data_IF_210333066645
#
_entry.id   IF_210333066645
#
_cell.length_a   1.000
_cell.length_b   1.000
_cell.length_c   1.000
_cell.angle_alpha   90.00
_cell.angle_beta   90.00
_cell.angle_gamma   90.00
#
_symmetry.space_group_name_H-M   'P 1'
#
loop_
_entity.id
_entity.type
_entity.pdbx_description
1 polymer ?
#
# COMPACT_ATOMS: atom_id res chain seq x y z
N UNK A 1 25.90 21.60 -0.38
CA UNK A 1 24.33 21.70 -0.42
C UNK A 1 24.19 21.84 -1.71
N UNK A 2 24.90 22.83 -3.24
CA UNK A 2 24.08 23.09 -4.12
C UNK A 2 24.37 22.07 -5.08
N UNK A 3 25.52 21.17 -4.78
CA UNK A 3 25.46 19.46 -5.02
C UNK A 3 24.41 18.92 -5.12
N UNK A 4 24.42 18.95 -3.91
CA UNK A 4 23.08 17.67 -3.45
C UNK A 4 21.67 18.10 -4.19
N UNK A 5 21.53 19.67 -4.08
CA UNK A 5 20.16 19.88 -5.15
C UNK A 5 20.15 19.63 -6.11
N UNK A 6 21.38 20.39 -6.63
CA UNK A 6 21.81 19.38 -8.14
C UNK A 6 21.22 18.20 -8.54
N UNK A 7 22.09 17.62 -7.99
CA UNK A 7 22.01 15.71 -7.73
C UNK A 7 20.00 15.16 -7.57
N UNK A 8 19.45 16.17 -6.60
CA UNK A 8 18.23 15.39 -6.36
C UNK A 8 17.45 16.08 -7.74
N UNK A 9 17.62 17.13 -8.23
CA UNK A 9 16.75 17.51 -9.32
C UNK A 9 17.06 16.56 -10.40
N UNK A 10 18.29 15.46 -10.55
CA UNK A 10 18.30 15.19 -11.72
C UNK A 10 17.97 13.49 -11.47
N UNK A 11 17.81 12.85 -10.29
CA UNK A 11 16.95 11.83 -10.39
C UNK A 11 15.68 11.55 -9.84
N UNK A 12 14.66 11.20 -11.41
CA UNK A 12 13.48 10.87 -10.71
C UNK A 12 12.93 9.53 -10.53
N UNK A 13 12.06 9.88 -9.87
CA UNK A 13 11.36 8.31 -9.10
C UNK A 13 11.28 8.63 -7.69
N UNK A 14 10.71 7.40 -6.77
CA UNK A 14 10.59 8.27 -5.38
C UNK A 14 12.10 7.37 -4.55
N UNK A 15 12.48 8.63 -3.81
CA UNK A 15 13.26 8.69 -2.99
C UNK A 15 13.27 9.15 -1.57
N UNK A 16 13.72 8.53 -0.40
CA UNK A 16 14.08 9.52 0.68
C UNK A 16 15.37 8.97 1.48
N UNK A 17 16.12 9.82 1.22
CA UNK A 17 17.62 9.79 1.80
C UNK A 17 17.84 9.59 2.87
N UNK A 18 18.74 9.12 3.74
CA UNK A 18 19.78 9.79 4.70
C UNK A 18 21.46 9.45 4.17
N UNK A 19 21.88 11.11 4.66
CA UNK A 19 23.44 11.84 3.97
C UNK A 19 24.27 11.51 5.30
N UNK A 20 24.74 11.29 5.63
CA UNK A 20 25.44 11.53 6.73
C UNK A 20 27.66 11.82 6.20
N UNK A 21 27.70 13.51 7.28
CA UNK A 21 29.00 13.74 6.69
C UNK A 21 29.75 13.70 8.15
N UNK A 22 31.11 14.42 7.94
CA UNK A 22 31.34 14.54 9.60
C UNK A 22 30.97 15.26 10.78
N UNK A 23 30.02 16.34 10.14
CA UNK A 23 29.35 17.79 10.92
C UNK A 23 27.71 17.22 10.45
N UNK A 24 27.25 17.25 10.12
CA UNK A 24 25.68 16.97 9.51
C UNK A 24 25.04 15.50 9.71
N UNK A 25 24.07 15.28 9.64
CA UNK A 25 22.92 14.31 9.12
C UNK A 25 21.60 14.57 8.15
N UNK A 26 21.66 14.41 6.71
CA UNK A 26 20.86 15.15 6.11
C UNK A 26 19.71 14.07 5.71
N UNK A 27 18.63 14.04 5.55
CA UNK A 27 17.34 13.61 4.81
C UNK A 27 17.08 14.53 3.95
N UNK A 28 16.64 13.95 2.91
CA UNK A 28 16.08 14.15 1.26
C UNK A 28 14.69 13.50 1.05
N UNK A 29 13.82 13.82 0.13
CA UNK A 29 12.43 13.60 0.25
C UNK A 29 12.37 13.96 -1.14
N UNK A 30 11.92 13.15 -1.81
CA UNK A 30 11.59 13.21 -3.34
C UNK A 30 10.56 14.28 -3.68
N UNK A 31 10.41 14.97 -4.99
CA UNK A 31 9.37 16.00 -4.83
C UNK A 31 7.66 15.21 -5.29
N UNK A 32 7.42 14.32 -4.92
CA UNK A 32 5.87 13.59 -4.74
C UNK A 32 5.61 13.27 -3.31
N UNK A 33 6.96 13.03 -2.45
CA UNK A 33 7.17 12.37 -0.89
C UNK A 33 6.02 10.96 -0.96
N UNK A 34 6.55 9.96 -1.73
CA UNK A 34 6.01 8.78 -2.43
C UNK A 34 6.82 7.87 -1.04
N UNK A 35 7.37 8.01 -0.51
CA UNK A 35 7.66 7.16 1.08
C UNK A 35 8.02 8.32 2.02
N UNK A 36 7.50 7.86 3.03
CA UNK A 36 7.49 8.53 4.70
C UNK A 36 8.61 8.69 4.84
N UNK A 37 8.85 9.52 5.46
CA UNK A 37 10.08 10.33 5.96
C UNK A 37 9.89 11.30 7.22
N UNK A 38 10.39 11.07 8.08
CA UNK A 38 9.57 11.81 9.70
C UNK A 38 11.19 12.55 10.77
N UNK A 39 10.97 13.86 10.91
CA UNK A 39 12.38 14.11 12.27
C UNK A 39 11.21 14.22 13.39
N UNK A 40 11.95 12.90 14.23
CA UNK A 40 11.75 12.82 15.72
C UNK A 40 12.68 13.65 16.44
N UNK A 41 12.55 14.32 18.03
CA UNK A 41 13.03 14.97 18.99
C UNK A 41 13.16 14.04 20.25
N UNK A 42 14.33 13.37 20.84
CA UNK A 42 14.59 12.78 22.10
C UNK A 42 14.74 14.05 23.50
N UNK A 43 14.55 13.48 24.02
CA UNK A 43 14.23 14.51 25.70
C UNK A 43 15.68 14.85 25.88
N UNK A 44 16.86 13.94 25.52
CA UNK A 44 17.97 15.00 25.49
C UNK A 44 18.63 15.80 24.37
N UNK A 45 17.51 15.96 23.43
CA UNK A 45 18.09 16.77 22.29
C UNK A 45 18.43 16.43 21.20
N UNK A 46 18.96 15.07 20.89
CA UNK A 46 19.10 14.38 19.91
C UNK A 46 17.68 14.40 18.71
N UNK A 47 18.28 14.75 17.45
CA UNK A 47 17.02 13.96 16.51
C UNK A 47 17.34 12.80 15.77
N UNK A 48 16.45 12.31 15.46
CA UNK A 48 15.78 11.23 15.04
C UNK A 48 15.23 11.23 13.68
N UNK A 49 16.25 10.46 12.50
CA UNK A 49 14.98 10.54 11.02
C UNK A 49 14.81 8.85 11.08
N UNK A 50 13.38 8.57 10.63
CA UNK A 50 12.56 7.47 10.43
C UNK A 50 11.81 7.70 9.44
N UNK A 51 12.04 6.44 8.09
CA UNK A 51 10.95 6.50 7.51
C UNK A 51 8.95 6.31 8.43
N UNK A 52 9.49 5.63 9.75
CA UNK A 52 7.87 5.67 9.89
C UNK A 52 7.96 6.28 11.59
N UNK A 53 6.72 6.30 12.17
CA UNK A 53 6.79 7.27 13.20
C UNK A 53 6.59 6.22 14.05
N UNK A 54 6.32 4.97 14.38
CA UNK A 54 6.94 3.61 14.90
C UNK A 54 8.51 3.28 15.48
N UNK A 55 9.15 4.28 15.14
CA UNK A 55 10.14 3.77 15.29
C UNK A 55 10.80 5.00 16.48
N UNK A 56 10.11 6.07 16.50
CA UNK A 56 10.29 7.64 16.94
C UNK A 56 9.87 7.23 18.36
N UNK A 57 8.86 6.43 18.30
CA UNK A 57 7.95 5.80 19.39
C UNK A 57 9.11 5.08 20.81
N UNK A 58 9.87 3.85 19.69
CA UNK A 58 10.11 2.82 20.40
C UNK A 58 11.47 3.03 20.82
N UNK A 59 12.28 4.16 20.46
CA UNK A 59 13.62 4.93 20.91
C UNK A 59 12.93 6.17 22.37
N UNK A 60 11.96 6.68 22.64
CA UNK A 60 11.53 7.16 22.72
C UNK A 60 11.58 8.59 22.75
N UNK A 61 11.44 8.87 21.17
CA UNK A 61 11.11 10.30 20.53
C UNK A 61 10.02 10.85 20.19
N UNK A 62 10.21 12.45 20.37
CA UNK A 62 8.94 12.89 20.26
C UNK A 62 8.44 13.19 18.69
N UNK A 63 7.76 13.25 17.64
CA UNK A 63 7.38 13.41 16.39
C UNK A 63 7.55 14.79 16.68
N UNK A 64 8.59 15.69 15.88
CA UNK A 64 8.64 16.90 15.40
C UNK A 64 7.77 17.36 13.87
N UNK A 65 7.53 17.04 13.26
CA UNK A 65 7.07 17.04 11.91
C UNK A 65 7.41 15.92 10.65
N UNK A 66 6.75 15.56 10.18
CA UNK A 66 6.92 14.92 8.62
C UNK A 66 7.70 15.83 7.71
N UNK A 67 9.00 15.60 7.07
CA UNK A 67 9.51 15.66 5.71
C UNK A 67 8.61 15.75 4.39
N UNK A 68 8.41 17.23 4.09
CA UNK A 68 7.53 17.35 2.67
C UNK A 68 8.23 17.12 1.96
N UNK A 69 7.50 16.71 0.76
CA UNK A 69 7.69 16.72 -0.73
C UNK A 69 8.59 17.76 -0.95
N UNK A 70 9.98 17.18 -1.79
CA UNK A 70 10.76 18.57 -2.23
C UNK A 70 11.70 18.76 -1.10
N UNK A 71 11.82 18.76 0.12
CA UNK A 71 12.71 19.02 1.29
C UNK A 71 13.57 18.31 1.77
N UNK A 72 14.95 19.48 1.72
CA UNK A 72 16.22 19.09 2.61
C UNK A 72 15.61 18.83 3.82
N UNK A 73 16.49 17.85 5.41
CA UNK A 73 16.47 18.09 6.64
C UNK A 73 17.64 18.17 6.75
N UNK A 74 18.48 19.19 7.71
CA UNK A 74 19.68 19.55 8.40
C UNK A 74 19.85 19.24 8.85
N UNK A 75 20.22 18.13 9.81
CA UNK A 75 21.14 18.22 11.61
C UNK A 75 22.22 18.50 11.84
N UNK A 76 22.67 19.06 12.84
CA UNK A 76 24.09 19.74 12.58
C UNK A 76 24.49 19.54 14.71
N UNK A 77 25.40 20.35 15.01
CA UNK A 77 25.60 20.23 16.89
C UNK A 77 24.40 21.56 17.15
N UNK A 78 23.84 22.82 15.96
CA UNK A 78 23.52 23.50 16.56
C UNK A 78 21.49 23.27 16.71
N UNK A 79 20.93 22.30 15.76
CA UNK A 79 19.71 21.94 15.67
C UNK A 79 19.44 20.98 14.14
N UNK A 80 18.02 21.44 14.28
CA UNK A 80 17.80 21.33 12.56
C UNK A 80 17.48 22.39 11.32
N UNK A 81 17.41 22.58 10.47
CA UNK A 81 17.02 23.68 9.03
C UNK A 81 16.24 22.77 8.08
N UNK A 82 15.46 23.29 7.56
CA UNK A 82 14.78 22.76 6.36
C UNK A 82 15.11 23.69 4.62
N UNK A 83 15.38 22.90 4.01
CA UNK A 83 15.83 23.64 2.83
C UNK A 83 15.29 22.63 1.53
N UNK A 84 14.61 24.12 0.68
CA UNK A 84 13.69 22.97 -0.54
C UNK A 84 14.83 22.88 -1.49
N UNK A 85 15.03 22.45 -2.16
CA UNK A 85 15.63 22.04 -3.57
C UNK A 85 15.04 21.98 -4.33
N UNK A 86 13.05 21.69 -4.44
CA UNK A 86 12.52 22.00 -5.79
C UNK A 86 11.28 22.97 -5.36
N UNK A 87 10.76 23.09 -5.94
CA UNK A 87 9.38 24.22 -5.02
C UNK A 87 8.30 23.36 -6.46
N UNK A 88 8.91 22.66 -7.70
CA UNK A 88 7.98 21.72 -8.25
C UNK A 88 7.56 20.61 -7.70
N UNK A 89 6.67 20.78 -6.55
CA UNK A 89 6.56 19.55 -5.77
C UNK A 89 4.36 19.33 -5.71
N UNK A 90 4.31 17.79 -5.35
CA UNK A 90 3.10 17.22 -5.37
C UNK A 90 3.02 15.98 -4.56
N UNK A 91 2.22 15.82 -3.68
CA UNK A 91 2.08 14.87 -2.59
C UNK A 91 1.17 13.96 -3.04
N UNK A 92 2.04 12.51 -3.39
CA UNK A 92 1.32 11.81 -3.67
C UNK A 92 2.46 10.22 -3.27
N UNK A 93 2.03 10.30 -1.62
CA UNK A 93 2.49 9.36 -0.94
C UNK A 93 1.79 7.81 -1.24
N UNK A 94 2.32 6.87 -1.03
CA UNK A 94 2.62 5.57 -1.37
C UNK A 94 1.38 5.21 -0.93
N UNK A 95 -0.45 4.52 -1.43
CA UNK A 95 -1.40 3.75 -0.66
C UNK A 95 -0.80 2.81 -0.05
N UNK A 96 -0.04 2.08 -1.02
CA UNK A 96 0.21 0.57 -0.65
C UNK A 96 1.14 1.03 1.28
N UNK A 97 1.45 2.70 1.66
CA UNK A 97 1.82 2.06 3.12
C UNK A 97 0.90 1.75 4.21
N UNK A 98 -0.62 2.82 3.75
CA UNK A 98 -1.41 2.55 4.85
C UNK A 98 -2.05 0.93 4.17
N UNK A 99 -2.54 0.22 2.96
CA UNK A 99 -2.87 -0.67 3.20
C UNK A 99 -2.15 -2.07 3.69
N UNK A 100 -0.76 -1.58 3.70
CA UNK A 100 0.04 -2.90 3.85
C UNK A 100 0.94 -2.77 4.29
N UNK A 101 2.07 -1.87 4.06
CA UNK A 101 3.42 -1.59 4.20
C UNK A 101 3.76 -0.84 5.68
N UNK A 102 2.95 -0.30 5.92
CA UNK A 102 3.69 0.43 7.64
C UNK A 102 2.83 0.11 8.59
N UNK A 103 3.41 -0.20 9.46
CA UNK A 103 3.32 -0.85 10.80
C UNK A 103 1.77 0.14 11.34
N UNK A 104 0.80 -0.64 11.79
CA UNK A 104 -0.48 -0.08 12.02
C UNK A 104 -0.08 0.97 13.24
N UNK A 105 1.05 1.02 14.06
CA UNK A 105 1.27 2.17 15.24
C UNK A 105 1.76 2.95 14.73
N UNK A 106 2.57 3.16 13.41
CA UNK A 106 2.85 3.94 12.49
C UNK A 106 1.61 5.51 12.22
N UNK A 107 1.77 6.72 12.05
CA UNK A 107 0.85 8.03 11.92
C UNK A 107 1.82 8.79 10.61
N UNK A 108 1.16 8.42 9.46
CA UNK A 108 1.84 8.90 8.34
C UNK A 108 0.99 10.35 8.10
N UNK A 109 1.65 11.46 7.75
CA UNK A 109 1.03 12.78 7.84
C UNK A 109 -0.30 12.76 9.07
N UNK A 110 -0.35 12.64 10.27
CA UNK A 110 -1.24 12.42 11.21
C UNK A 110 -2.71 11.25 11.22
N UNK A 111 -2.23 10.90 10.08
CA UNK A 111 -3.44 9.73 9.89
C UNK A 111 -2.45 8.34 10.15
N UNK A 112 -3.78 7.81 11.16
CA UNK A 112 -2.73 6.44 11.54
C UNK A 112 -3.13 5.45 11.39
N UNK A 113 -1.99 4.69 10.78
CA UNK A 113 -2.45 3.51 9.67
C UNK A 113 -3.69 2.11 10.10
N UNK A 114 -3.43 2.10 11.73
CA UNK A 114 -4.56 0.93 11.71
C UNK A 114 -5.65 1.53 11.91
N UNK A 115 -6.09 2.94 12.18
CA UNK A 115 -7.11 3.63 12.12
C UNK A 115 -7.59 3.83 10.77
N UNK A 116 -6.57 4.23 9.66
CA UNK A 116 -7.15 3.96 8.26
C UNK A 116 -7.55 2.64 8.07
N UNK A 117 -7.24 1.31 8.32
CA UNK A 117 -7.44 0.29 7.62
C UNK A 117 -8.73 0.11 7.99
N UNK A 118 -9.07 0.13 9.48
CA UNK A 118 -10.18 -0.21 10.22
C UNK A 118 -11.03 0.54 9.47
N UNK A 119 -11.39 1.42 8.88
CA UNK A 119 -12.16 2.77 7.99
C UNK A 119 -12.40 1.98 6.61
N UNK A 120 -11.29 1.55 6.05
CA UNK A 120 -11.36 0.03 5.05
C UNK A 120 -12.21 -0.99 5.12
N UNK A 121 -12.46 -1.42 5.98
CA UNK A 121 -12.82 -2.63 6.32
C UNK A 121 -14.51 -2.25 6.32
N UNK A 122 -14.48 -1.35 7.50
CA UNK A 122 -15.84 -0.94 7.54
C UNK A 122 -16.46 -0.22 6.16
N UNK A 123 -15.91 0.29 5.19
CA UNK A 123 -16.43 1.18 4.40
C UNK A 123 -16.42 -0.08 3.20
N UNK A 124 -15.84 -1.19 3.50
CA UNK A 124 -15.78 -2.38 2.39
C UNK A 124 -16.97 -3.57 2.96
N UNK A 125 -17.77 -3.21 4.16
CA UNK A 125 -18.98 -3.71 4.86
C UNK A 125 -19.81 -3.23 4.01
N UNK A 126 -19.84 -1.76 4.17
CA UNK A 126 -20.87 -1.00 3.69
C UNK A 126 -21.16 -1.12 1.88
N UNK A 127 -19.98 -1.15 0.97
CA UNK A 127 -19.86 -1.69 -0.58
C UNK A 127 -20.27 -2.51 -0.66
N UNK A 128 -19.87 -3.96 -0.30
CA UNK A 128 -19.96 -5.17 -0.58
C UNK A 128 -20.35 -6.08 0.74
N UNK A 129 -21.77 -5.99 1.31
CA UNK A 129 -22.58 -6.59 2.45
C UNK A 129 -22.40 -8.52 1.93
N UNK A 130 -22.52 -9.46 2.77
CA UNK A 130 -22.82 -10.66 2.67
C UNK A 130 -23.18 -11.84 3.41
N UNK A 131 -24.42 -11.79 3.76
CA UNK A 131 -24.71 -13.08 4.91
C UNK A 131 -23.86 -13.90 5.43
N UNK A 132 -23.24 -14.10 6.10
CA UNK A 132 -22.14 -14.84 6.89
C UNK A 132 -22.33 -14.78 8.62
N UNK A 133 -21.46 -16.06 8.99
CA UNK A 133 -21.75 -16.14 10.15
C UNK A 133 -20.34 -15.20 11.17
N UNK A 134 -19.82 -15.19 10.59
CA UNK A 134 -18.00 -14.53 11.37
C UNK A 134 -17.27 -13.83 10.05
N UNK A 135 -16.27 -12.76 11.00
CA UNK A 135 -15.42 -12.06 9.87
C UNK A 135 -13.90 -12.50 10.80
N UNK A 136 -13.30 -13.39 9.62
CA UNK A 136 -11.90 -13.29 10.18
C UNK A 136 -10.69 -12.63 9.34
N UNK A 137 -9.82 -12.33 9.82
CA UNK A 137 -8.27 -11.71 9.16
C UNK A 137 -7.03 -12.15 8.66
N UNK A 138 -6.80 -12.06 7.68
CA UNK A 138 -5.36 -12.36 7.50
C UNK A 138 -3.96 -12.21 8.45
N UNK A 139 -3.84 -13.30 9.18
CA UNK A 139 -2.78 -12.48 9.66
C UNK A 139 -1.47 -12.21 9.35
N UNK A 140 -0.59 -10.87 9.35
CA UNK A 140 -0.98 -9.70 10.21
C UNK A 140 -1.77 -8.63 9.94
N UNK A 141 -1.77 -8.50 8.29
CA UNK A 141 -1.57 -6.93 7.85
C UNK A 141 -3.10 -6.67 7.93
N UNK A 142 -4.16 -7.61 7.85
CA UNK A 142 -5.33 -7.39 7.66
C UNK A 142 -6.42 -6.99 8.64
N UNK A 143 -5.69 -7.27 9.89
CA UNK A 143 -6.55 -7.54 11.15
C UNK A 143 -7.30 -6.35 11.54
N UNK A 144 -6.60 -5.07 11.14
CA UNK A 144 -7.09 -4.07 11.64
C UNK A 144 -8.70 -3.86 10.49
N UNK A 145 -8.67 -4.00 9.39
CA UNK A 145 -9.34 -4.14 8.41
C UNK A 145 -10.53 -4.81 8.83
N UNK A 146 -10.25 -6.40 9.12
CA UNK A 146 -11.33 -7.72 9.59
C UNK A 146 -11.98 -6.57 11.02
N UNK A 147 -11.58 -5.96 11.77
CA UNK A 147 -11.86 -5.58 12.89
C UNK A 147 -13.03 -4.70 12.21
N UNK A 148 -12.78 -3.53 11.53
CA UNK A 148 -13.38 -2.64 11.14
C UNK A 148 -14.77 -3.37 10.11
N UNK A 149 -14.26 -4.19 9.64
CA UNK A 149 -15.90 -4.96 8.84
C UNK A 149 -16.86 -5.66 9.46
N UNK A 150 -15.91 -6.52 10.66
CA UNK A 150 -17.22 -6.88 11.75
C UNK A 150 -17.97 -5.93 12.67
N UNK A 151 -17.33 -4.71 13.14
CA UNK A 151 -17.83 -3.87 13.81
C UNK A 151 -18.89 -3.02 12.86
N UNK A 152 -18.83 -2.61 11.45
CA UNK A 152 -19.98 -2.45 10.80
C UNK A 152 -20.68 -3.35 10.36
N UNK A 153 -20.64 -4.63 10.45
CA UNK A 153 -21.45 -5.96 9.81
C UNK A 153 -22.44 -6.42 11.22
N UNK A 154 -21.79 -5.98 12.13
CA UNK A 154 -22.24 -6.58 13.30
C UNK A 154 -21.78 -7.99 13.47
N UNK A 155 -21.03 -8.74 12.93
CA UNK A 155 -20.71 -9.86 12.83
C UNK A 155 -19.41 -10.12 13.94
N UNK A 156 -19.05 -11.18 14.63
CA UNK A 156 -18.12 -11.86 14.97
C UNK A 156 -17.00 -11.87 14.57
N UNK A 157 -16.25 -11.00 15.00
CA UNK A 157 -14.07 -10.89 14.61
C UNK A 157 -13.70 -12.31 15.45
N UNK A 158 -13.38 -13.72 14.46
CA UNK A 158 -12.96 -14.66 14.73
C UNK A 158 -11.38 -15.22 14.24
N UNK A 159 -10.85 -15.62 15.13
CA UNK A 159 -9.21 -15.97 15.04
C UNK A 159 -9.56 -17.81 13.97
N UNK A 160 -9.79 -17.28 12.79
CA UNK A 160 -9.97 -18.43 11.81
C UNK A 160 -8.89 -18.98 11.30
N UNK A 161 -7.85 -17.94 11.45
CA UNK A 161 -6.29 -17.93 10.38
C UNK A 161 -5.48 -18.03 11.48
N UNK A 162 -4.08 -18.84 11.96
CA UNK A 162 -3.15 -18.61 12.46
C UNK A 162 -1.67 -18.89 11.59
N UNK A 163 -1.09 -17.77 11.79
CA UNK A 163 -0.01 -17.66 10.94
C UNK A 163 1.29 -18.43 12.26
N UNK A 164 2.39 -18.56 11.52
CA UNK A 164 3.18 -19.52 12.25
C UNK A 164 4.00 -18.78 12.47
N UNK A 165 4.36 -17.85 13.54
CA UNK A 165 5.75 -17.21 13.83
C UNK A 165 6.98 -18.07 13.37
N UNK A 166 7.19 -19.30 13.58
CA UNK A 166 8.50 -19.90 13.85
C UNK A 166 8.99 -20.26 12.35
N UNK A 167 8.21 -19.83 11.00
CA UNK A 167 8.39 -20.40 9.95
C UNK A 167 9.78 -19.19 9.26
N UNK A 168 11.34 -20.10 9.13
CA UNK A 168 12.09 -19.89 8.73
C UNK A 168 12.28 -20.23 7.07
N UNK A 169 13.19 -18.93 6.17
CA UNK A 169 13.51 -19.15 5.12
C UNK A 169 13.34 -20.79 4.69
N UNK A 170 12.43 -21.16 3.62
CA UNK A 170 12.86 -22.86 3.64
C UNK A 170 14.07 -22.66 2.06
N UNK A 171 14.98 -22.30 2.16
CA UNK A 171 16.23 -22.27 1.50
C UNK A 171 16.65 -23.57 0.47
N UNK A 172 16.44 -24.75 1.31
CA UNK A 172 17.18 -26.00 0.52
C UNK A 172 15.93 -26.75 0.93
N UNK A 173 15.32 -27.56 0.20
CA UNK A 173 14.07 -28.41 0.48
C UNK A 173 14.21 -29.53 -0.72
N UNK A 174 14.47 -30.42 -0.40
CA UNK A 174 15.24 -31.62 -1.31
C UNK A 174 13.98 -32.03 -2.47
N UNK A 175 12.78 -31.87 -1.96
CA UNK A 175 11.41 -32.57 -2.87
C UNK A 175 10.63 -31.13 -3.06
N UNK A 176 9.82 -31.42 -4.25
CA UNK A 176 8.43 -30.39 -4.42
C UNK A 176 7.37 -30.76 -3.23
N UNK A 177 7.42 -31.90 -2.58
CA UNK A 177 5.91 -32.04 -1.74
C UNK A 177 6.67 -31.41 -0.50
N UNK A 178 7.99 -31.28 -0.30
CA UNK A 178 8.67 -31.00 0.93
C UNK A 178 8.46 -29.10 0.98
N UNK A 179 8.58 -28.95 -0.29
CA UNK A 179 8.56 -27.19 -0.45
C UNK A 179 6.77 -26.74 -0.21
N UNK A 180 5.79 -27.52 -0.69
CA UNK A 180 4.62 -27.20 -0.54
C UNK A 180 3.87 -27.37 0.57
N UNK A 181 4.66 -28.76 1.05
CA UNK A 181 4.51 -28.89 2.96
C UNK A 181 4.68 -27.74 3.75
N UNK A 182 5.97 -26.78 3.55
CA UNK A 182 6.82 -25.68 4.04
C UNK A 182 5.75 -24.68 3.67
N UNK A 183 5.33 -24.21 2.73
CA UNK A 183 4.06 -23.62 2.47
C UNK A 183 2.51 -23.55 3.10
N UNK A 184 2.60 -24.78 3.59
CA UNK A 184 1.17 -25.18 4.32
C UNK A 184 1.26 -24.40 5.95
N UNK A 185 2.51 -24.77 6.55
CA UNK A 185 3.18 -24.49 7.40
C UNK A 185 3.27 -22.99 7.68
N UNK A 186 3.03 -22.08 6.82
CA UNK A 186 2.76 -20.64 7.34
C UNK A 186 1.69 -20.13 7.74
N UNK A 187 0.48 -20.46 7.13
CA UNK A 187 -0.99 -20.39 7.81
C UNK A 187 -1.48 -21.59 8.04
N UNK A 188 -2.40 -21.87 8.80
CA UNK A 188 -3.00 -22.83 9.80
C UNK A 188 -4.42 -22.88 9.88
N UNK A 189 -5.37 -22.91 9.43
CA UNK A 189 -7.09 -22.47 9.71
C UNK A 189 -7.31 -23.34 11.14
N UNK A 190 -8.19 -22.68 12.02
CA UNK A 190 -8.60 -23.66 13.11
C UNK A 190 -10.00 -23.86 12.90
N UNK A 191 -9.65 -25.03 12.68
CA UNK A 191 -10.96 -26.03 12.32
C UNK A 191 -11.95 -25.69 13.50
N UNK A 192 -12.00 -25.80 15.10
CA UNK A 192 -13.07 -26.16 16.24
C UNK A 192 -13.57 -24.42 15.82
N UNK A 193 -12.94 -23.41 14.92
CA UNK A 193 -14.04 -21.51 14.43
C UNK A 193 -14.69 -21.87 13.20
N UNK A 194 -14.07 -22.79 12.30
CA UNK A 194 -14.34 -22.15 11.31
C UNK A 194 -15.53 -23.38 10.79
N UNK A 195 -15.31 -24.75 11.16
CA UNK A 195 -16.21 -26.18 10.71
C UNK A 195 -17.82 -25.52 10.81
N UNK A 196 -18.19 -25.88 9.45
CA UNK A 196 -20.07 -25.62 8.92
C UNK A 196 -19.89 -23.97 9.04
N UNK A 197 -19.56 -23.67 8.80
CA UNK A 197 -19.43 -21.77 9.07
C UNK A 197 -19.39 -21.32 7.38
N UNK A 198 -19.93 -20.47 7.43
CA UNK A 198 -19.73 -19.15 6.26
C UNK A 198 -18.95 -18.20 6.75
N UNK A 199 -17.75 -18.04 6.09
CA UNK A 199 -17.12 -17.48 6.49
C UNK A 199 -16.70 -15.99 5.53
N UNK A 200 -16.56 -15.26 6.32
CA UNK A 200 -15.79 -13.81 5.85
C UNK A 200 -14.29 -13.68 5.67
N UNK A 201 -13.34 -13.33 4.83
CA UNK A 201 -12.25 -13.34 4.91
C UNK A 201 -11.66 -12.33 4.49
N UNK A 202 -10.75 -11.52 5.53
CA UNK A 202 -10.35 -10.12 4.77
C UNK A 202 -9.14 -9.89 4.65
N UNK A 203 -8.96 -9.95 3.72
CA UNK A 203 -7.38 -10.33 2.84
C UNK A 203 -6.99 -8.31 2.39
N UNK A 204 -5.54 -7.67 2.66
CA UNK A 204 -5.35 -6.32 2.69
C UNK A 204 -5.43 -6.27 0.50
N UNK A 205 -4.69 -7.29 -0.24
CA UNK A 205 -4.54 -7.17 -1.22
C UNK A 205 -4.26 -8.43 -1.93
N UNK A 206 -4.78 -8.29 -2.95
CA UNK A 206 -4.05 -9.45 -4.09
C UNK A 206 -3.62 -9.28 -5.25
N UNK A 207 -2.23 -9.46 -5.46
CA UNK A 207 -1.02 -9.55 -6.19
C UNK A 207 -1.34 -10.44 -7.34
N UNK A 208 -0.71 -11.87 -7.41
CA UNK A 208 -0.78 -12.70 -7.76
C UNK A 208 -1.82 -13.88 -7.45
N UNK A 209 -2.76 -13.56 -6.79
CA UNK A 209 -3.82 -14.99 -6.01
C UNK A 209 -3.55 -16.65 -5.61
N UNK A 210 -2.22 -16.62 -5.47
CA UNK A 210 -1.52 -17.81 -5.34
C UNK A 210 -2.24 -17.75 -3.87
N UNK A 211 -1.82 -17.33 -2.78
CA UNK A 211 -1.91 -16.80 -1.59
C UNK A 211 -3.27 -16.85 -1.25
N UNK A 212 -4.49 -16.47 -1.45
CA UNK A 212 -5.42 -15.89 -1.43
C UNK A 212 -6.15 -17.74 -1.72
N UNK A 213 -5.91 -18.26 -3.06
CA UNK A 213 -6.25 -19.52 -3.08
C UNK A 213 -5.98 -20.11 -2.48
N UNK A 214 -4.78 -20.71 -1.71
CA UNK A 214 -4.33 -21.64 -0.86
C UNK A 214 -4.72 -21.14 0.64
N UNK A 215 -5.73 -20.08 1.06
CA UNK A 215 -6.40 -19.79 2.26
C UNK A 215 -7.84 -20.18 1.95
N UNK A 216 -8.73 -19.81 0.95
CA UNK A 216 -9.81 -20.62 0.58
C UNK A 216 -9.71 -22.06 0.41
N UNK A 217 -8.67 -22.94 0.09
CA UNK A 217 -8.60 -24.13 0.19
C UNK A 217 -8.45 -24.48 1.21
N UNK A 218 -7.55 -23.75 2.08
CA UNK A 218 -7.19 -24.20 3.61
C UNK A 218 -8.44 -24.32 4.59
N UNK A 219 -9.47 -22.97 4.22
CA UNK A 219 -10.79 -23.14 5.11
C UNK A 219 -11.69 -24.02 4.73
N UNK A 220 -11.83 -23.98 3.38
CA UNK A 220 -12.83 -25.32 2.79
C UNK A 220 -12.34 -26.44 3.34
N UNK A 221 -10.53 -26.78 2.95
CA UNK A 221 -10.27 -28.21 3.91
C UNK A 221 -10.86 -28.51 5.24
N UNK A 222 -10.70 -27.44 5.97
CA UNK A 222 -11.03 -27.45 7.54
C UNK A 222 -12.62 -27.50 7.87
N UNK A 223 -13.41 -26.99 6.65
CA UNK A 223 -14.66 -27.44 6.55
C UNK A 223 -15.54 -26.56 6.86
N UNK A 224 -15.41 -24.79 6.29
CA UNK A 224 -15.85 -23.94 6.03
C UNK A 224 -17.17 -24.36 5.46
N UNK A 225 -18.21 -24.02 5.00
CA UNK A 225 -19.33 -24.08 4.51
C UNK A 225 -19.22 -22.52 3.50
N UNK A 226 -19.47 -21.86 3.42
CA UNK A 226 -19.01 -20.75 2.21
C UNK A 226 -17.30 -19.96 2.91
N UNK A 227 -16.92 -19.65 2.02
CA UNK A 227 -15.43 -18.40 1.70
C UNK A 227 -15.84 -17.18 1.28
N UNK A 228 -16.15 -16.37 1.74
CA UNK A 228 -16.67 -15.02 0.91
C UNK A 228 -15.35 -14.21 1.47
N UNK A 229 -14.00 -13.63 -0.25
CA UNK A 229 -13.31 -12.78 0.42
C UNK A 229 -13.75 -11.39 0.09
N UNK A 230 -12.91 -10.65 1.08
CA UNK A 230 -13.14 -9.31 1.04
C UNK A 230 -11.75 -8.44 1.19
N UNK A 231 -11.68 -7.82 0.06
CA UNK A 231 -9.88 -7.41 -0.33
C UNK A 231 -10.02 -6.02 0.37
N UNK A 232 -9.86 -5.53 0.79
CA UNK A 232 -9.48 -4.14 1.92
C UNK A 232 -8.49 -2.69 0.88
N UNK A 233 -8.36 -3.27 -0.82
CA UNK A 233 -7.54 -2.26 -1.35
C UNK A 233 -8.59 -2.57 -3.08
N UNK A 234 -8.28 -1.58 -3.40
CA UNK A 234 -8.79 -1.87 -5.19
C UNK A 234 -8.05 -3.00 -5.80
N UNK A 235 -8.51 -3.73 -7.22
CA UNK A 235 -7.82 -4.67 -7.49
C UNK A 235 -6.23 -4.26 -8.14
N UNK A 236 -4.77 -4.39 -7.72
CA UNK A 236 -3.82 -4.17 -8.41
C UNK A 236 -3.53 -4.41 -9.51
N UNK A 237 -3.71 -4.03 -10.66
CA UNK A 237 -3.98 -3.76 -11.91
C UNK A 237 -1.98 -3.55 -12.94
N UNK A 238 -2.01 -2.54 -12.75
CA UNK A 238 -0.10 -1.76 -12.70
C UNK A 238 0.75 -2.10 -11.43
N UNK A 239 2.36 -2.19 -11.99
CA UNK A 239 3.25 -2.22 -11.46
C UNK A 239 3.55 -0.78 -10.65
N UNK A 240 4.56 -1.15 -9.99
CA UNK A 240 5.21 -0.08 -8.97
C UNK A 240 6.18 0.29 -9.55
N UNK A 241 6.79 1.49 -9.86
CA UNK A 241 7.93 2.09 -10.54
C UNK A 241 8.93 3.04 -9.20
N UNK A 242 8.23 3.44 -8.07
CA UNK A 242 8.64 3.76 -6.96
C UNK A 242 9.25 2.77 -5.40
N UNK A 243 9.55 2.06 -6.13
CA UNK A 243 10.32 1.10 -5.02
C UNK A 243 9.70 0.03 -4.23
N UNK A 244 8.07 -0.23 -4.64
CA UNK A 244 8.27 -1.67 -3.87
C UNK A 244 8.12 -3.02 -5.05
N UNK A 245 8.07 -3.81 -4.82
CA UNK A 245 8.67 -5.31 -5.31
C UNK A 245 7.88 -5.76 -6.17
N UNK A 246 7.21 -4.91 -7.32
CA UNK A 246 5.72 -5.16 -8.19
C UNK A 246 5.97 -4.91 -9.36
N UNK A 247 7.56 -5.11 -10.66
CA UNK A 247 7.81 -4.48 -11.41
C UNK A 247 7.01 -4.92 -12.75
N UNK A 248 6.37 -6.13 -12.70
CA UNK A 248 5.40 -5.90 -13.70
C UNK A 248 3.92 -6.57 -13.52
N UNK A 249 3.23 -6.09 -14.65
CA UNK A 249 1.68 -6.75 -15.17
C UNK A 249 1.21 -7.92 -15.08
N UNK A 250 2.78 -8.57 -15.57
CA UNK A 250 2.63 -10.06 -15.88
C UNK A 250 2.33 -11.22 -14.66
N UNK A 251 2.76 -10.31 -13.52
CA UNK A 251 2.59 -11.15 -12.53
C UNK A 251 0.91 -10.43 -11.53
N UNK A 252 0.34 -9.52 -12.28
CA UNK A 252 -0.48 -9.09 -11.22
C UNK A 252 -2.00 -10.08 -11.99
N UNK A 253 -2.57 -10.68 -10.98
CA UNK A 253 -3.91 -11.46 -11.44
C UNK A 253 -4.93 -10.31 -12.10
N UNK A 254 -5.11 -9.73 -11.26
CA UNK A 254 -6.41 -8.45 -11.94
C UNK A 254 -6.06 -7.70 -13.15
N UNK A 255 -4.38 -7.74 -13.47
CA UNK A 255 -4.32 -7.14 -14.99
C UNK A 255 -5.11 -7.90 -16.23
N UNK A 256 -5.01 -9.20 -15.93
CA UNK A 256 -5.74 -9.79 -17.04
C UNK A 256 -7.02 -10.78 -16.84
N UNK A 257 -7.66 -10.51 -15.33
CA UNK A 257 -8.86 -11.25 -14.92
C UNK A 257 -9.66 -10.31 -14.77
N UNK A 258 -11.12 -10.16 -14.49
CA UNK A 258 -11.75 -9.84 -14.17
C UNK A 258 -11.99 -10.27 -12.66
N UNK A 259 -13.12 -9.48 -12.10
CA UNK A 259 -13.07 -9.86 -10.56
C UNK A 259 -13.80 -11.40 -10.67
N UNK A 260 -14.42 -11.67 -11.58
CA UNK A 260 -15.44 -13.17 -11.16
C UNK A 260 -14.09 -14.16 -11.83
N UNK A 261 -13.45 -13.81 -12.81
CA UNK A 261 -12.25 -14.72 -12.95
C UNK A 261 -11.40 -14.72 -12.33
N UNK A 262 -11.08 -13.83 -11.44
CA UNK A 262 -10.60 -14.00 -9.96
C UNK A 262 -10.82 -14.95 -9.07
N UNK A 263 -12.05 -14.74 -8.74
CA UNK A 263 -13.62 -15.58 -7.58
C UNK A 263 -13.02 -16.65 -7.92
N UNK A 264 -13.23 -17.47 -9.26
CA UNK A 264 -13.04 -18.78 -10.01
C UNK A 264 -11.58 -18.83 -9.39
N UNK A 265 -10.44 -18.54 -10.00
CA UNK A 265 -9.40 -19.02 -10.13
C UNK A 265 -8.93 -19.12 -8.10
N UNK A 266 -8.99 -18.73 -7.42
CA UNK A 266 -9.21 -18.69 -6.01
C UNK A 266 -10.09 -20.26 -5.20
N UNK A 267 -11.18 -20.07 -6.17
CA UNK A 267 -11.99 -21.05 -5.69
C UNK A 267 -13.35 -20.35 -4.52
N UNK A 268 -13.35 -19.22 -4.30
CA UNK A 268 -14.13 -18.40 -3.73
C UNK A 268 -15.58 -18.38 -3.58
N UNK A 269 -16.29 -18.22 -2.38
CA UNK A 269 -18.06 -18.32 -3.02
C UNK A 269 -18.24 -16.79 -3.69
N UNK A 270 -17.74 -16.18 -2.84
CA UNK A 270 -18.47 -14.74 -3.48
C UNK A 270 -16.45 -13.71 -3.56
N UNK A 271 -16.21 -12.69 -4.32
CA UNK A 271 -14.93 -11.74 -4.41
C UNK A 271 -15.05 -10.68 -4.45
N UNK A 272 -14.90 -9.67 -3.74
CA UNK A 272 -15.14 -8.02 -3.49
C UNK A 272 -13.77 -7.53 -3.64
N UNK A 273 -14.07 -6.28 -3.92
CA UNK A 273 -13.05 -5.55 -3.47
C UNK A 273 -13.73 -4.21 -3.17
N UNK A 274 -12.37 -3.41 -2.43
CA UNK A 274 -12.91 -1.87 -2.01
C UNK A 274 -12.51 -0.84 -3.31
N UNK A 275 -13.87 -0.38 -2.99
CA UNK A 275 -13.65 0.98 -4.17
C UNK A 275 -11.88 1.98 -3.98
N UNK A 276 -12.17 2.31 -5.32
CA UNK A 276 -10.95 3.37 -5.44
C UNK A 276 -10.82 4.44 -4.02
N UNK A 277 -12.19 5.61 -4.56
CA UNK A 277 -13.19 6.20 -3.79
C UNK A 277 -12.92 6.19 -1.96
N UNK A 278 -13.67 4.50 -2.45
CA UNK A 278 -13.68 4.41 -0.85
C UNK A 278 -12.57 3.96 -0.02
N UNK A 279 -11.55 3.55 -0.71
CA UNK A 279 -9.89 3.37 -0.46
C UNK A 279 -9.21 4.95 0.36
N UNK A 280 -9.49 6.05 -0.88
CA UNK A 280 -9.21 7.34 -0.54
C UNK A 280 -10.35 8.05 0.59
N UNK A 281 -11.50 8.23 0.58
CA UNK A 281 -12.19 8.82 1.48
C UNK A 281 -11.34 7.93 2.95
N UNK A 282 -11.38 6.28 3.36
CA UNK A 282 -10.95 5.47 4.41
C UNK A 282 -9.73 5.96 4.81
N UNK A 283 -8.69 6.10 3.65
CA UNK A 283 -7.67 7.14 4.60
C UNK A 283 -7.38 8.54 5.22
N UNK A 284 -8.48 9.19 3.99
CA UNK A 284 -8.42 10.45 4.41
C UNK A 284 -7.21 11.60 4.87
N UNK A 285 -6.55 11.03 3.80
CA UNK A 285 -5.72 12.25 4.16
C UNK A 285 -5.62 13.88 3.92
N UNK A 286 -6.95 14.01 3.17
CA UNK A 286 -6.99 15.01 2.37
C UNK A 286 -6.12 16.09 2.11
N UNK A 287 -5.18 15.92 1.12
CA UNK A 287 -4.17 16.94 1.07
C UNK A 287 -5.21 17.71 -0.36
N UNK A 288 -4.69 19.02 -0.13
CA UNK A 288 -5.01 19.75 -1.98
C UNK A 288 -4.22 19.09 -2.95
N UNK A 289 -4.37 17.86 -3.48
CA UNK A 289 -3.60 17.30 -4.36
C UNK A 289 -4.32 15.83 -4.72
N UNK A 290 -4.35 15.37 -5.77
CA UNK A 290 -5.25 14.36 -6.99
C UNK A 290 -5.01 13.32 -5.78
N UNK A 291 -6.36 12.98 -5.70
CA UNK A 291 -6.76 11.40 -4.74
C UNK A 291 -6.27 11.82 -3.31
N UNK A 292 -6.64 13.08 -2.78
CA UNK A 292 -6.46 13.39 -1.54
C UNK A 292 -4.77 13.70 -0.94
N UNK A 293 -4.04 13.86 -2.09
CA UNK A 293 -2.63 13.35 -2.12
C UNK A 293 -1.81 12.26 -1.85
N UNK A 294 -2.47 10.98 -2.53
CA UNK A 294 -2.32 9.59 -2.53
C UNK A 294 -2.03 8.96 -3.73
N UNK A 295 -0.73 8.36 -4.05
CA UNK A 295 -0.48 7.45 -5.13
C UNK A 295 -1.35 6.17 -5.25
N UNK A 296 -1.94 6.06 -6.21
CA UNK A 296 -2.66 5.64 -6.59
C UNK A 296 -2.71 4.31 -7.86
N UNK A 297 -1.47 4.60 -8.30
CA UNK A 297 -0.96 4.30 -9.95
C UNK A 297 -1.40 3.08 -10.18
N UNK A 298 -0.95 2.53 -9.03
CA UNK A 298 -1.46 0.15 -8.77
C UNK A 298 -2.91 -0.24 -9.48
N UNK A 299 -3.57 1.06 -9.49
CA UNK A 299 -4.92 0.48 -9.53
C UNK A 299 -6.05 1.22 -11.00
N UNK A 300 -5.13 2.29 -11.31
CA UNK A 300 -5.80 3.17 -12.24
C UNK A 300 -5.09 3.18 -13.21
N UNK A 301 -3.23 3.24 -12.62
CA UNK A 301 -2.44 3.55 -14.01
C UNK A 301 -2.26 5.08 -14.23
N UNK A 302 -2.88 5.67 -13.45
CA UNK A 302 -2.41 6.93 -13.49
C UNK A 302 -1.06 7.72 -11.98
N UNK A 303 -0.02 7.46 -13.12
CA UNK A 303 1.58 7.26 -12.37
C UNK A 303 1.38 9.22 -11.95
N UNK A 304 1.90 9.87 -11.20
CA UNK A 304 2.48 11.14 -10.53
C UNK A 304 3.10 11.42 -11.11
N UNK A 305 4.36 10.85 -11.48
CA UNK A 305 5.39 10.95 -12.51
C UNK A 305 5.95 10.63 -14.06
N UNK A 306 6.68 10.89 -14.90
CA UNK A 306 6.73 10.48 -16.02
C UNK A 306 7.82 9.22 -15.52
N UNK A 307 7.61 8.22 -16.41
CA UNK A 307 8.29 6.78 -15.81
C UNK A 307 9.52 6.60 -16.51
N UNK A 308 10.07 7.78 -17.94
CA UNK A 308 11.40 7.51 -18.38
C UNK A 308 11.65 6.11 -19.00
N UNK A 309 12.83 5.83 -18.16
CA UNK A 309 13.33 4.16 -19.08
C UNK A 309 12.42 3.06 -18.44
N UNK A 310 11.30 3.51 -17.69
CA UNK A 310 10.91 2.10 -17.53
C UNK A 310 9.17 2.75 -19.14
N UNK A 311 9.39 3.84 -18.77
CA UNK A 311 7.97 4.35 -20.30
C UNK A 311 7.71 2.93 -21.59
N UNK A 312 8.53 2.62 -22.19
CA UNK A 312 8.82 1.63 -23.04
C UNK A 312 7.98 0.25 -23.10
N UNK A 313 8.40 -0.36 -21.71
CA UNK A 313 8.23 -1.21 -21.40
C UNK A 313 6.77 -1.67 -20.76
N UNK A 314 6.66 -0.56 -19.91
CA UNK A 314 5.44 0.01 -19.27
C UNK A 314 4.44 -0.14 -20.83
N UNK A 315 3.98 0.51 -21.05
CA UNK A 315 3.37 0.88 -22.55
C UNK A 315 2.61 -0.52 -23.46
N UNK A 316 4.30 -1.35 -23.59
CA UNK A 316 4.29 -2.62 -24.05
C UNK A 316 3.28 -3.74 -23.62
N UNK A 317 3.03 -3.16 -21.78
CA UNK A 317 2.46 -4.31 -20.76
C UNK A 317 1.08 -3.91 -20.71
N UNK A 318 0.77 -3.01 -21.25
CA UNK A 318 -0.72 -2.76 -21.63
C UNK A 318 -1.48 -3.84 -22.35
N UNK A 319 -2.57 -3.87 -21.82
CA UNK A 319 -4.00 -4.03 -22.31
C UNK A 319 -4.77 -3.50 -23.73
N UNK A 320 -5.00 -3.51 -24.81
CA UNK A 320 -5.24 -2.67 -26.13
C UNK A 320 -6.38 -1.97 -25.59
N UNK A 321 -7.15 -2.06 -24.01
CA UNK A 321 -8.27 -0.73 -23.82
C UNK A 321 -7.11 -0.10 -22.87
N UNK A 322 -6.19 -0.63 -21.94
CA UNK A 322 -5.46 0.37 -21.06
C UNK A 322 -4.87 1.26 -21.91
N UNK A 323 -4.37 0.89 -22.76
CA UNK A 323 -3.53 2.10 -24.19
C UNK A 323 -4.62 2.76 -24.65
N UNK A 324 -5.52 2.89 -24.58
CA UNK A 324 -6.47 3.98 -24.95
C UNK A 324 -7.05 4.84 -23.61
N UNK A 325 -7.53 3.45 -22.87
CA UNK A 325 -7.75 4.65 -21.21
C UNK A 325 -7.04 5.63 -21.09
N UNK A 326 -5.53 4.68 -20.83
CA UNK A 326 -4.36 5.81 -19.74
C UNK A 326 -3.64 7.07 -20.94
N UNK A 327 -3.24 7.00 -21.96
CA UNK A 327 -3.32 7.77 -22.81
C UNK A 327 -4.26 8.89 -22.92
N UNK A 328 -5.89 8.60 -22.73
CA UNK A 328 -7.01 9.83 -22.79
C UNK A 328 -7.11 10.51 -21.19
N UNK A 329 -7.03 9.21 -20.25
CA UNK A 329 -6.93 9.98 -19.28
C UNK A 329 -5.68 11.05 -18.95
N UNK A 330 -4.50 10.64 -18.99
CA UNK A 330 -3.12 11.48 -19.22
C UNK A 330 -3.73 12.72 -20.11
N UNK A 331 -4.30 12.79 -21.00
CA UNK A 331 -4.30 14.02 -21.71
C UNK A 331 -5.89 14.87 -21.36
N UNK A 332 -6.56 13.91 -20.85
CA UNK A 332 -7.80 14.79 -21.16
C UNK A 332 -8.83 14.67 -19.31
N UNK A 333 -7.71 13.92 -18.26
CA UNK A 333 -8.33 14.26 -16.92
C UNK A 333 -7.42 13.98 -15.79
N UNK A 334 -5.97 14.16 -16.42
CA UNK A 334 -4.93 13.84 -15.67
C UNK A 334 -4.16 15.33 -16.05
N UNK A 335 -4.17 16.20 -14.29
CA UNK A 335 -3.53 17.07 -13.99
C UNK A 335 -1.91 17.37 -13.96
N UNK A 336 -1.13 16.05 -15.17
CA UNK A 336 -0.06 16.53 -15.13
C UNK A 336 0.66 16.34 -16.84
N UNK A 337 1.21 16.97 -16.88
CA UNK A 337 2.39 17.78 -18.15
C UNK A 337 3.57 17.40 -17.84
N UNK A 338 3.73 16.09 -18.73
CA UNK A 338 5.21 15.69 -18.26
C UNK A 338 5.46 15.12 -17.15
N UNK A 339 6.35 15.55 -15.93
CA UNK A 339 6.62 15.57 -14.54
C UNK A 339 5.87 16.26 -13.87
N UNK A 340 5.13 17.42 -14.35
CA UNK A 340 4.34 18.88 -13.43
C UNK A 340 2.96 18.42 -13.70
N UNK A 341 2.71 18.32 -11.88
CA UNK A 341 1.19 18.68 -11.62
C UNK A 341 1.10 20.59 -12.70
N UNK A 342 -0.08 20.67 -13.62
CA UNK A 342 -0.28 21.68 -13.97
C UNK A 342 -1.94 21.68 -13.16
N UNK A 343 -2.50 23.28 -12.90
CA UNK A 343 -3.53 23.62 -12.12
C UNK A 343 -4.68 23.75 -13.49
N UNK A 344 -3.72 23.76 -14.66
CA UNK A 344 -4.51 24.28 -16.11
C UNK A 344 -5.45 22.89 -16.50
N UNK A 345 -6.33 22.56 -16.44
CA UNK A 345 -6.99 21.62 -17.47
C UNK A 345 -6.58 21.79 -18.56
N UNK A 346 -5.76 20.91 -20.04
CA UNK A 346 -5.71 21.22 -20.80
C UNK A 346 -6.84 21.29 -21.80
N UNK A 347 -8.19 21.52 -21.13
CA UNK A 347 -9.18 21.90 -22.10
C UNK A 347 -9.76 23.51 -21.50
N UNK A 348 -8.76 24.20 -21.73
CA UNK A 348 -9.17 25.75 -21.21
C UNK A 348 -7.85 26.68 -22.30
N UNK A 349 -7.59 25.46 -22.70
CA UNK A 349 -6.97 26.90 -24.80
C UNK A 349 -7.71 25.45 -25.66
N UNK A 350 -8.72 26.12 -25.99
CA UNK A 350 -9.35 26.15 -27.01
C UNK A 350 -11.00 26.36 -27.47
#
# INVERSE_FOLDING_TARGET
>A
MDKLKEALNTVHGGFAYLIMTENAMIGALDPNGFRPLSLGKMKNGAYVLASETCALDIVGAELVRNIRPGEIVVVDDHGYKIVQYTNQTQLAICSMEFIYFARPDSDIYGVNVHSARKRMGARLAQESPVDADMVIGVPNSSLSAASGYAEEAGLPNEMGLIKNQYVARTFIQPTQELREQGVRMKLSAVRGVVKGKRVIVIDDSIVRGTTSKRIVQLLKEAGAAEVHMRISSPPLKYPCFYGIDISTTKELIAAKKSVEEIRDFIGADSLAFLSLDGLVESIGLGADAPYGGLCVAYFNGDYPTALDDYEADFLKSLTPEDRVRLPEFALYKSKYEGNEYTTTSPQEEH
#
